data_IF_473439777785
#
_entry.id   IF_473439777785
#
_cell.length_a   1.000
_cell.length_b   1.000
_cell.length_c   1.000
_cell.angle_alpha   90.00
_cell.angle_beta   90.00
_cell.angle_gamma   90.00
#
_symmetry.space_group_name_H-M   'P 1'
#
loop_
_entity.id
_entity.type
_entity.pdbx_description
1 polymer ?
#
# COMPACT_ATOMS: atom_id res chain seq x y z
N UNK A 1 7.33 -2.52 -4.36
CA UNK A 1 7.47 -2.77 -3.26
C UNK A 1 6.14 -4.05 -3.60
N UNK A 2 6.70 -5.28 -3.63
CA UNK A 2 5.58 -6.44 -4.06
C UNK A 2 5.01 -7.52 -2.80
N UNK A 3 3.79 -7.64 -2.64
CA UNK A 3 3.35 -8.62 -2.05
C UNK A 3 2.60 -9.72 -3.14
N UNK A 4 2.24 -10.38 -2.08
CA UNK A 4 0.93 -10.99 -2.33
C UNK A 4 -0.09 -11.60 -1.29
N UNK A 5 -1.69 -11.86 -1.63
CA UNK A 5 -2.49 -12.33 -0.92
C UNK A 5 -3.52 -13.26 -1.54
N UNK A 6 -4.21 -14.53 -0.72
CA UNK A 6 -4.37 -14.82 -1.83
C UNK A 6 -4.18 -15.51 -3.41
N UNK A 7 -5.45 -14.68 -4.12
CA UNK A 7 -5.05 -15.15 -5.43
C UNK A 7 -4.96 -13.60 -6.00
N UNK A 8 -3.90 -13.01 -5.38
CA UNK A 8 -3.63 -11.62 -5.75
C UNK A 8 -2.78 -11.33 -5.61
N UNK A 9 -1.70 -10.74 -7.02
CA UNK A 9 -0.43 -10.14 -6.68
C UNK A 9 -1.03 -8.77 -6.73
N UNK A 10 0.45 -8.30 -5.87
CA UNK A 10 0.05 -7.01 -5.53
C UNK A 10 1.49 -5.94 -5.51
N UNK A 11 1.57 -4.91 -6.37
CA UNK A 11 2.89 -4.37 -6.11
C UNK A 11 3.05 -2.86 -6.58
N UNK A 12 3.37 -2.18 -5.36
CA UNK A 12 3.80 -0.70 -5.32
C UNK A 12 5.20 0.00 -5.91
N UNK A 13 4.56 0.76 -7.04
CA UNK A 13 6.25 1.34 -7.50
C UNK A 13 5.88 2.78 -6.75
N UNK A 14 6.62 3.39 -5.95
CA UNK A 14 6.39 4.64 -5.39
C UNK A 14 8.22 5.49 -5.06
N UNK A 15 7.69 6.51 -5.08
CA UNK A 15 9.29 7.86 -4.89
C UNK A 15 8.36 8.56 -3.78
N UNK A 16 9.66 8.57 -3.00
CA UNK A 16 9.87 9.52 -1.80
C UNK A 16 10.71 11.24 -2.15
N UNK A 17 10.23 12.46 -1.44
CA UNK A 17 10.91 13.47 -1.81
C UNK A 17 11.26 14.11 -0.34
N UNK A 18 12.34 14.23 0.05
CA UNK A 18 12.97 14.92 1.59
C UNK A 18 12.35 16.45 1.49
N UNK A 19 11.36 16.98 0.50
CA UNK A 19 11.33 18.00 0.38
C UNK A 19 10.48 18.67 1.62
N UNK A 20 9.84 20.28 1.80
CA UNK A 20 9.15 20.50 2.50
C UNK A 20 8.03 20.43 2.53
N UNK A 21 7.09 19.91 1.40
CA UNK A 21 6.20 18.87 1.48
C UNK A 21 6.61 17.29 0.70
N UNK A 22 6.26 16.18 1.99
CA UNK A 22 6.54 14.88 1.78
C UNK A 22 5.74 14.38 0.52
N UNK A 23 6.29 14.30 -0.60
CA UNK A 23 5.27 14.08 -1.40
C UNK A 23 5.44 12.27 -1.92
N UNK A 24 5.30 11.80 -1.06
CA UNK A 24 4.92 10.28 -1.60
C UNK A 24 4.24 10.22 -3.02
N UNK A 25 4.53 10.05 -4.15
CA UNK A 25 4.02 9.67 -5.27
C UNK A 25 4.14 8.10 -5.77
N UNK A 26 3.30 7.35 -6.92
CA UNK A 26 3.59 6.09 -6.98
C UNK A 26 2.62 5.30 -7.48
N UNK A 27 2.25 4.31 -8.32
CA UNK A 27 1.57 3.62 -8.76
C UNK A 27 1.27 2.14 -8.01
N UNK A 28 0.02 1.52 -8.33
CA UNK A 28 -0.36 0.24 -7.29
C UNK A 28 -1.14 -0.26 -8.68
N UNK A 29 -0.19 -1.36 -8.75
CA UNK A 29 -0.64 -2.61 -9.93
C UNK A 29 -1.27 -4.03 -9.04
N UNK A 30 -2.34 -3.94 -9.11
CA UNK A 30 -3.19 -5.41 -9.04
C UNK A 30 -3.10 -6.19 -10.17
N UNK A 31 -2.80 -7.80 -10.01
CA UNK A 31 -2.87 -8.49 -10.80
C UNK A 31 -3.63 -9.59 -10.37
N UNK A 32 -4.04 -10.66 -10.94
CA UNK A 32 -4.82 -11.82 -10.72
C UNK A 32 -3.30 -12.77 -10.60
N UNK A 33 -3.34 -13.67 -9.64
CA UNK A 33 -2.00 -14.53 -9.53
C UNK A 33 -1.66 -15.50 -9.97
N UNK A 34 -2.82 -16.14 -10.67
CA UNK A 34 -2.77 -17.27 -11.30
C UNK A 34 -2.59 -17.22 -12.67
N UNK A 35 -2.94 -16.47 -13.29
CA UNK A 35 -2.88 -15.92 -15.13
C UNK A 35 -1.80 -14.87 -14.84
N UNK A 36 -1.43 -14.08 -14.05
CA UNK A 36 -0.67 -12.34 -14.23
C UNK A 36 -1.03 -11.75 -14.33
N UNK A 37 -3.11 -11.95 -14.87
CA UNK A 37 -3.46 -10.72 -15.75
C UNK A 37 -3.80 -9.45 -14.74
N UNK A 38 -3.08 -8.25 -15.46
CA UNK A 38 -3.72 -6.64 -14.79
C UNK A 38 -5.14 -6.44 -14.67
N UNK A 39 -5.06 -6.29 -12.99
CA UNK A 39 -6.53 -5.96 -12.66
C UNK A 39 -7.08 -4.75 -12.07
N UNK A 40 -6.12 -4.41 -12.14
CA UNK A 40 -5.95 -2.60 -11.19
C UNK A 40 -4.81 -2.27 -11.70
N UNK A 41 -4.70 -0.76 -11.93
CA UNK A 41 -3.57 0.19 -11.98
C UNK A 41 -4.29 1.62 -11.42
N UNK A 42 -3.59 1.95 -10.43
CA UNK A 42 -4.02 2.73 -9.55
C UNK A 42 -3.18 4.02 -8.36
N UNK A 43 -3.48 5.31 -9.02
CA UNK A 43 -2.86 5.68 -7.74
C UNK A 43 -2.35 5.92 -6.17
N UNK A 44 -1.36 5.45 -5.54
CA UNK A 44 -0.98 5.00 -4.14
C UNK A 44 -0.83 5.71 -3.24
N UNK A 45 -1.50 7.06 -3.23
CA UNK A 45 -0.97 7.89 -1.86
C UNK A 45 -2.48 7.67 -1.20
N UNK A 46 -3.94 7.74 -2.02
CA UNK A 46 -4.99 7.41 -1.05
C UNK A 46 -4.75 6.68 -0.13
N UNK A 47 -4.41 5.09 -1.03
CA UNK A 47 -4.56 3.85 -0.43
C UNK A 47 -3.11 3.36 0.60
N UNK A 48 -2.26 4.09 0.35
CA UNK A 48 -0.88 4.02 1.43
C UNK A 48 -1.68 4.46 3.00
N UNK A 49 -1.98 6.14 2.73
CA UNK A 49 -1.70 6.61 3.79
C UNK A 49 -3.43 5.92 4.39
N UNK A 50 -4.80 5.66 4.07
CA UNK A 50 -5.54 4.80 4.30
C UNK A 50 -4.67 3.64 5.25
N UNK A 51 -4.24 2.78 4.78
CA UNK A 51 -3.72 1.27 5.33
C UNK A 51 -2.44 1.92 6.37
N UNK A 52 -1.71 2.82 5.89
CA UNK A 52 -0.58 3.28 7.51
C UNK A 52 -2.07 4.05 8.98
N UNK A 53 -2.57 4.28 8.65
CA UNK A 53 -3.58 4.86 9.40
C UNK A 53 -3.96 3.16 9.85
N UNK A 54 -4.78 2.51 9.49
CA UNK A 54 -5.14 1.55 10.21
C UNK A 54 -4.12 0.79 10.66
N UNK A 55 -3.28 0.68 10.16
CA UNK A 55 -2.04 -0.53 10.69
C UNK A 55 -1.58 0.14 12.00
N UNK A 56 -1.30 1.93 12.07
CA UNK A 56 -1.05 2.34 13.25
C UNK A 56 -2.26 2.09 14.20
N UNK A 57 -3.57 2.38 13.76
CA UNK A 57 -4.48 2.60 14.93
C UNK A 57 -4.67 0.67 15.09
N UNK A 58 -4.51 -0.21 14.65
CA UNK A 58 -4.51 -1.79 14.92
C UNK A 58 -3.31 -2.26 15.84
N UNK A 59 -2.30 -0.94 15.64
CA UNK A 59 -1.07 -0.87 16.64
C UNK A 59 -1.44 -0.84 17.93
N UNK A 60 -2.15 0.32 18.02
CA UNK A 60 -2.36 0.92 19.53
C UNK A 60 -3.56 -0.06 20.03
N UNK A 61 -4.57 -0.37 19.24
CA UNK A 61 -6.01 -1.42 19.79
C UNK A 61 -5.22 -2.82 20.65
N UNK A 62 -3.80 -2.77 20.21
CA UNK A 62 -3.43 -4.37 20.42
C UNK A 62 -2.19 -4.21 21.10
N UNK A 63 -1.28 -3.35 21.32
CA UNK A 63 0.20 -2.74 21.87
C UNK A 63 0.11 -1.89 22.82
N UNK A 64 -0.82 -1.28 22.89
CA UNK A 64 -0.95 -0.44 23.91
C UNK A 64 -1.89 -0.73 25.58
N UNK A 65 -0.46 -0.81 26.34
CA UNK A 65 -0.69 -0.92 27.89
C UNK A 65 -1.92 0.02 28.03
N UNK A 66 -2.61 -0.51 28.75
CA UNK A 66 -3.64 0.35 29.37
C UNK A 66 -3.38 1.25 30.63
#
# INVERSE_FOLDING_TARGET
MPSFYENYNGTKLIEITSDNEARLRGIFLLSDRETMKPLVLMDTRAITAMRTDAVSGLGMKYLDSD
#
